data_IF_782585901817
#
_entry.id   IF_782585901817
#
_cell.length_a   1.000
_cell.length_b   1.000
_cell.length_c   1.000
_cell.angle_alpha   90.00
_cell.angle_beta   90.00
_cell.angle_gamma   90.00
#
_symmetry.space_group_name_H-M   'P 1'
#
loop_
_entity.id
_entity.type
_entity.pdbx_description
1 polymer ?
#
# COMPACT_ATOMS: atom_id res chain seq x y z
N UNK A 1 -8.86 -9.65 -3.73
CA UNK A 1 -9.98 -10.36 -2.19
C UNK A 1 -9.95 -8.88 -1.90
N UNK A 2 -10.91 -8.49 -1.46
CA UNK A 2 -11.41 -7.21 -0.84
C UNK A 2 -10.95 -7.39 0.65
N UNK A 3 -10.57 -6.14 1.37
CA UNK A 3 -10.02 -6.11 2.38
C UNK A 3 -11.02 -5.07 3.42
N UNK A 4 -11.44 -5.67 4.77
CA UNK A 4 -12.18 -4.95 5.42
C UNK A 4 -11.43 -3.73 6.36
N UNK A 5 -10.89 -2.41 6.28
CA UNK A 5 -10.18 -1.99 7.08
C UNK A 5 -11.26 -1.23 7.93
N UNK A 6 -10.64 -0.86 9.17
CA UNK A 6 -11.38 -0.17 10.31
C UNK A 6 -10.56 0.50 10.86
N UNK A 7 -10.63 2.05 10.96
CA UNK A 7 -9.90 3.10 11.30
C UNK A 7 -10.53 3.14 13.07
N UNK A 8 -9.49 4.27 13.30
CA UNK A 8 -9.77 4.55 14.94
C UNK A 8 -10.86 5.12 15.30
N UNK A 9 -11.54 5.51 14.22
CA UNK A 9 -13.03 6.28 14.65
C UNK A 9 -14.22 4.82 14.58
N UNK A 10 -13.58 3.74 14.11
CA UNK A 10 -14.83 2.69 14.25
C UNK A 10 -15.65 2.95 12.58
N UNK A 11 -14.88 3.63 11.92
CA UNK A 11 -15.13 3.15 10.23
C UNK A 11 -14.61 2.35 9.83
N UNK A 12 -15.65 1.60 9.05
CA UNK A 12 -15.49 0.14 8.22
C UNK A 12 -15.63 1.03 6.76
N UNK A 13 -14.71 0.65 6.12
CA UNK A 13 -14.22 0.56 4.63
C UNK A 13 -13.60 -0.86 3.77
N UNK A 14 -14.45 -0.97 2.99
CA UNK A 14 -13.70 -2.33 2.12
C UNK A 14 -13.58 -1.73 0.69
N UNK A 15 -12.05 -2.54 0.76
CA UNK A 15 -11.53 -1.71 -0.57
C UNK A 15 -10.83 -3.33 -1.20
N UNK A 16 -10.06 -3.16 -2.23
CA UNK A 16 -9.44 -3.76 -3.17
C UNK A 16 -8.13 -3.31 -4.00
N UNK A 17 -8.38 -1.78 -3.71
CA UNK A 17 -7.41 -0.76 -4.05
C UNK A 17 -6.41 -0.56 -2.83
N UNK A 18 -4.80 -1.02 -3.48
CA UNK A 18 -3.81 -0.99 -3.00
C UNK A 18 -3.02 0.46 -2.27
N UNK A 19 -3.19 1.77 -3.19
CA UNK A 19 -3.16 2.46 -2.85
C UNK A 19 -4.01 3.36 -1.42
N UNK A 20 -5.56 2.78 -1.53
CA UNK A 20 -6.50 3.04 -0.65
C UNK A 20 -6.27 2.20 0.65
N UNK A 21 -6.29 0.62 0.63
CA UNK A 21 -5.35 0.21 1.84
C UNK A 21 -4.71 0.73 2.48
N UNK A 22 -3.51 0.96 1.81
CA UNK A 22 -2.30 1.23 2.36
C UNK A 22 -2.31 2.90 3.30
N UNK A 23 -3.24 3.72 2.72
CA UNK A 23 -3.60 4.40 3.64
C UNK A 23 -4.19 4.60 4.40
N UNK A 24 -4.45 4.05 4.87
CA UNK A 24 -5.91 3.58 5.71
C UNK A 24 -4.77 2.65 7.19
N UNK A 25 -3.64 2.07 6.75
CA UNK A 25 -3.13 1.13 7.93
C UNK A 25 -2.36 2.65 8.46
N UNK A 26 -2.24 2.42 9.81
CA UNK A 26 -1.22 3.13 10.77
C UNK A 26 0.34 2.50 10.69
N UNK A 27 0.91 2.91 9.79
CA UNK A 27 2.21 2.70 9.28
C UNK A 27 3.80 3.39 10.41
N UNK A 28 3.86 2.75 11.36
CA UNK A 28 4.91 3.36 12.06
C UNK A 28 6.23 3.36 11.68
N UNK A 29 6.39 2.19 11.00
CA UNK A 29 8.04 1.99 9.97
C UNK A 29 8.49 3.00 9.22
N UNK A 30 9.23 4.12 8.99
CA UNK A 30 9.52 4.69 7.90
C UNK A 30 9.77 4.32 6.26
N UNK A 31 10.64 2.91 6.77
CA UNK A 31 10.54 1.86 5.31
C UNK A 31 9.45 1.93 4.79
N UNK A 32 8.53 0.86 5.59
CA UNK A 32 6.88 0.66 5.07
C UNK A 32 6.16 2.10 4.76
N UNK A 33 6.37 3.22 4.92
CA UNK A 33 5.79 4.78 4.55
C UNK A 33 6.29 5.14 2.91
N UNK A 34 7.32 4.66 3.19
CA UNK A 34 8.39 4.58 1.21
C UNK A 34 7.76 4.07 0.37
N UNK A 35 7.12 2.85 0.76
CA UNK A 35 6.02 1.56 0.53
C UNK A 35 4.85 1.80 0.22
N UNK A 36 4.22 2.94 0.77
CA UNK A 36 2.72 3.59 0.60
C UNK A 36 2.86 4.62 0.23
N UNK A 37 4.08 5.22 -0.06
CA UNK A 37 4.28 6.62 -1.38
C UNK A 37 4.26 6.09 -2.82
N UNK A 38 4.94 4.85 -2.93
CA UNK A 38 5.58 4.45 -4.46
C UNK A 38 3.53 3.86 -4.64
N UNK A 39 2.93 3.13 -3.64
CA UNK A 39 1.50 2.83 -3.86
C UNK A 39 0.35 4.46 -4.81
N UNK A 40 0.77 5.29 -3.96
CA UNK A 40 0.03 6.41 -3.77
C UNK A 40 0.42 6.87 -5.18
N UNK A 41 1.89 7.30 -6.16
CA UNK A 41 2.49 8.09 -6.98
C UNK A 41 1.81 6.55 -8.19
N UNK A 42 2.20 6.02 -7.79
CA UNK A 42 0.95 5.14 -8.87
C UNK A 42 -0.47 5.33 -9.30
N UNK A 43 -0.77 5.65 -8.67
CA UNK A 43 -2.32 5.69 -8.15
C UNK A 43 -2.51 7.30 -8.84
N UNK A 44 -1.99 7.79 -8.63
CA UNK A 44 -2.00 9.53 -9.53
C UNK A 44 -1.90 9.57 -10.50
N UNK A 45 -0.53 8.59 -10.77
CA UNK A 45 -0.04 8.81 -12.41
C UNK A 45 -0.79 8.44 -13.66
N UNK A 46 -0.80 7.09 -12.84
CA UNK A 46 -1.72 5.63 -13.56
C UNK A 46 -2.51 5.80 -13.82
N UNK A 47 -3.18 5.73 -12.27
CA UNK A 47 -4.38 5.27 -11.51
C UNK A 47 -4.71 3.57 -11.31
N UNK A 48 -3.56 3.03 -11.78
CA UNK A 48 -4.14 1.46 -11.80
C UNK A 48 -2.74 0.75 -11.09
N UNK A 49 -2.42 -0.52 -10.64
CA UNK A 49 -1.45 -1.52 -10.25
C UNK A 49 -0.74 -0.95 -9.33
N UNK A 50 -1.50 -0.54 -8.26
CA UNK A 50 -0.99 0.33 -7.12
C UNK A 50 -0.68 -1.09 -6.14
N UNK A 51 -1.27 -2.38 -6.34
CA UNK A 51 -1.13 -3.52 -5.42
C UNK A 51 0.43 -4.02 -6.05
N UNK A 52 0.23 -4.36 -7.63
CA UNK A 52 1.54 -4.73 -7.91
C UNK A 52 2.90 -4.06 -8.23
N UNK A 53 2.68 -2.68 -7.79
CA UNK A 53 3.81 -2.12 -7.78
C UNK A 53 4.54 -2.13 -6.45
N UNK A 54 3.89 -2.26 -5.20
CA UNK A 54 4.76 -2.78 -3.88
C UNK A 54 4.67 -3.87 -3.74
N UNK A 55 4.83 -4.89 -4.12
CA UNK A 55 4.55 -6.28 -4.55
C UNK A 55 6.38 -6.02 -5.15
N UNK A 56 6.20 -5.73 -6.51
CA UNK A 56 7.85 -5.70 -6.82
C UNK A 56 8.44 -5.10 -6.50
N UNK A 57 8.16 -3.82 -6.07
CA UNK A 57 9.34 -3.00 -4.89
C UNK A 57 10.10 -4.38 -3.84
N UNK A 58 9.11 -4.43 -3.17
CA UNK A 58 9.19 -5.83 -1.86
C UNK A 58 10.11 -7.01 -2.51
N UNK A 59 10.23 -7.27 -3.48
CA UNK A 59 10.81 -8.12 -4.19
C UNK A 59 12.12 -8.15 -4.39
N UNK A 60 12.10 -7.09 -5.33
CA UNK A 60 13.35 -6.24 -5.47
C UNK A 60 14.31 -6.07 -4.42
N UNK A 61 14.08 -5.29 -3.07
CA UNK A 61 14.44 -5.55 -1.66
C UNK A 61 14.88 -6.70 -0.92
N UNK A 62 14.03 -8.12 -1.06
CA UNK A 62 14.43 -8.95 -0.75
C UNK A 62 15.64 -9.74 -1.87
N UNK A 63 16.02 -9.46 -2.90
CA UNK A 63 16.95 -9.82 -4.38
C UNK A 63 17.93 -8.95 -3.49
N UNK A 64 18.02 -7.66 -3.35
CA UNK A 64 19.32 -7.13 -2.97
C UNK A 64 19.55 -6.99 -1.73
N UNK A 65 18.86 -8.12 -0.92
CA UNK A 65 19.33 -8.23 0.61
C UNK A 65 20.20 -9.63 -0.03
N UNK A 66 19.80 -10.27 -1.02
CA UNK A 66 20.80 -11.71 -1.07
C UNK A 66 22.07 -11.18 -1.20
#
# INVERSE_FOLDING_TARGET
>A
MDKLVVDRKDKTTISNDGATIMNMLDIVYPAAKIMTDIAKNQDNDVGDGTTSVVILAAEFLKQAKQ
#
